data_IF_468216267437
#
_entry.id   IF_468216267437
#
_cell.length_a   1.000
_cell.length_b   1.000
_cell.length_c   1.000
_cell.angle_alpha   90.00
_cell.angle_beta   90.00
_cell.angle_gamma   90.00
#
_symmetry.space_group_name_H-M   'P 1'
#
loop_
_entity.id
_entity.type
_entity.pdbx_description
1 polymer ?
#
# COMPACT_ATOMS: atom_id res chain seq x y z
N UNK A 1 17.11 -20.65 3.85
CA UNK A 1 15.79 -21.59 4.51
C UNK A 1 15.49 -20.46 5.28
N UNK A 2 14.27 -19.76 4.45
CA UNK A 2 13.33 -18.95 5.32
C UNK A 2 12.49 -19.92 6.29
N UNK A 3 12.14 -19.56 7.71
CA UNK A 3 11.66 -20.59 8.11
C UNK A 3 10.17 -19.53 8.08
N UNK A 4 8.87 -19.93 7.70
CA UNK A 4 7.86 -19.37 7.69
C UNK A 4 7.22 -18.85 9.41
N UNK A 5 7.33 -17.76 9.53
CA UNK A 5 6.95 -17.54 10.55
C UNK A 5 5.51 -17.59 11.05
N UNK A 6 5.03 -19.13 11.47
CA UNK A 6 3.82 -19.39 11.94
C UNK A 6 3.43 -18.22 13.27
N UNK A 7 2.93 -16.78 12.66
CA UNK A 7 2.67 -15.69 12.95
C UNK A 7 1.05 -15.59 13.07
N UNK A 8 0.47 -14.95 14.04
CA UNK A 8 -0.88 -14.53 13.14
C UNK A 8 -0.96 -13.25 12.11
N UNK A 9 -1.83 -13.85 11.45
CA UNK A 9 -1.62 -13.19 10.01
C UNK A 9 -3.15 -11.92 10.07
N UNK A 10 -3.40 -11.03 9.25
CA UNK A 10 -4.27 -10.30 9.34
C UNK A 10 -4.63 -10.28 7.60
N UNK A 11 -6.15 -9.93 7.22
CA UNK A 11 -6.61 -10.21 6.06
C UNK A 11 -6.92 -8.20 5.66
N UNK A 12 -6.61 -7.92 4.67
CA UNK A 12 -7.53 -6.64 4.54
C UNK A 12 -7.62 -6.26 2.69
N UNK A 13 -8.14 -4.96 2.19
CA UNK A 13 -8.24 -5.17 0.76
C UNK A 13 -7.62 -3.31 1.15
N UNK A 14 -7.11 -3.54 -0.64
CA UNK A 14 -6.61 -1.77 -0.71
C UNK A 14 -7.79 -1.30 -2.24
N UNK A 15 -7.96 -0.59 -2.03
CA UNK A 15 -8.62 0.65 -2.77
C UNK A 15 -8.15 1.78 -3.25
N UNK A 16 -8.46 2.29 -4.30
CA UNK A 16 -8.26 3.68 -5.36
C UNK A 16 -9.29 3.99 -5.63
N UNK A 17 -9.44 4.67 -6.71
CA UNK A 17 -10.52 6.28 -7.10
C UNK A 17 -11.21 4.97 -7.92
N UNK A 18 -11.01 3.83 -8.65
CA UNK A 18 -12.20 3.11 -8.83
C UNK A 18 -12.56 1.75 -8.11
N UNK A 19 -12.85 2.50 -6.68
CA UNK A 19 -13.69 2.00 -5.62
C UNK A 19 -14.43 2.76 -5.01
N UNK A 20 -14.57 3.98 -6.11
CA UNK A 20 -15.76 4.77 -5.66
C UNK A 20 -17.02 4.38 -4.71
N UNK A 21 -17.44 3.46 -4.80
CA UNK A 21 -19.04 3.11 -4.37
C UNK A 21 -18.13 2.02 -3.14
N UNK A 22 -16.95 1.61 -2.64
CA UNK A 22 -16.65 0.65 -1.63
C UNK A 22 -17.02 1.54 -0.22
N UNK A 23 -17.85 0.80 0.71
CA UNK A 23 -18.40 1.23 2.03
C UNK A 23 -17.78 0.44 3.00
N UNK A 24 -16.91 0.96 3.61
CA UNK A 24 -15.82 0.37 5.26
C UNK A 24 -16.72 0.07 6.11
N UNK A 25 -18.26 0.19 6.05
CA UNK A 25 -19.15 -0.50 6.69
C UNK A 25 -19.72 -1.83 6.37
N UNK A 26 -19.96 -1.42 5.24
CA UNK A 26 -20.49 -2.97 4.33
C UNK A 26 -19.60 -4.25 4.07
N UNK A 27 -18.40 -4.07 4.22
CA UNK A 27 -17.42 -5.08 3.51
C UNK A 27 -16.21 -5.72 5.06
N UNK A 28 -16.43 -6.88 5.14
CA UNK A 28 -15.43 -7.35 6.42
C UNK A 28 -14.61 -7.71 5.84
N UNK A 29 -13.51 -6.83 7.06
CA UNK A 29 -11.82 -6.64 6.59
C UNK A 29 -11.39 -6.41 7.89
N UNK A 30 -10.11 -7.11 7.93
CA UNK A 30 -9.11 -6.20 9.09
C UNK A 30 -8.30 -5.42 9.24
N UNK A 31 -7.75 -4.80 8.08
CA UNK A 31 -6.97 -3.26 7.79
C UNK A 31 -7.76 -3.08 6.32
N UNK A 32 -7.29 -1.70 5.80
CA UNK A 32 -7.70 -1.23 4.87
C UNK A 32 -6.31 -0.35 4.09
N UNK A 33 -5.89 -0.53 2.94
CA UNK A 33 -5.18 0.91 2.57
C UNK A 33 -5.95 1.59 1.51
N UNK A 34 -6.28 2.96 1.26
CA UNK A 34 -6.34 3.71 0.73
C UNK A 34 -5.55 4.54 -0.04
N UNK A 35 -5.39 4.27 -1.47
CA UNK A 35 -4.81 5.70 -2.32
C UNK A 35 -5.43 6.89 -2.24
N UNK A 36 -4.42 7.85 -1.76
CA UNK A 36 -4.84 8.80 -1.01
C UNK A 36 -4.14 10.06 -2.85
N UNK A 37 -3.00 9.67 -3.27
CA UNK A 37 -2.31 10.56 -4.02
C UNK A 37 -1.88 9.95 -4.61
N UNK A 38 -1.57 10.44 -5.89
CA UNK A 38 -1.38 10.05 -7.50
C UNK A 38 -0.78 11.07 -7.72
N UNK A 39 0.70 10.80 -8.37
CA UNK A 39 1.87 11.67 -9.17
C UNK A 39 2.08 13.01 -8.25
N UNK A 40 1.71 14.13 -8.34
CA UNK A 40 1.63 15.56 -7.43
C UNK A 40 0.88 16.03 -8.36
N UNK A 41 0.80 17.60 -8.50
CA UNK A 41 -0.95 18.31 -8.59
C UNK A 41 -0.94 18.09 -10.26
N UNK A 42 -0.53 17.66 -10.92
CA UNK A 42 -0.53 17.46 -12.20
C UNK A 42 -2.19 17.39 -12.86
N UNK A 43 -2.93 16.35 -12.41
CA UNK A 43 -3.40 15.23 -12.90
C UNK A 43 -5.05 15.58 -11.83
N UNK A 44 -6.14 15.72 -12.60
CA UNK A 44 -7.45 15.72 -12.35
C UNK A 44 -8.28 14.52 -13.22
N UNK A 45 -8.94 14.19 -12.77
CA UNK A 45 -9.72 13.00 -13.77
C UNK A 45 -10.10 12.08 -12.65
N UNK A 46 -11.16 10.96 -13.09
CA UNK A 46 -11.57 10.18 -12.53
C UNK A 46 -11.95 9.75 -10.35
N UNK A 47 -12.67 11.32 -10.24
CA UNK A 47 -12.18 11.34 -8.49
C UNK A 47 -11.48 12.02 -8.05
N UNK A 48 -10.35 12.65 -8.79
CA UNK A 48 -8.66 12.44 -8.28
C UNK A 48 -8.87 14.14 -8.48
N UNK A 49 -8.45 14.79 -7.79
CA UNK A 49 -8.20 16.36 -8.34
C UNK A 49 -7.21 16.71 -7.88
N UNK A 50 -6.33 17.44 -8.89
CA UNK A 50 -4.83 18.03 -8.35
C UNK A 50 -4.11 17.04 -7.71
N UNK A 51 -3.90 15.58 -8.32
CA UNK A 51 -3.06 14.70 -8.08
C UNK A 51 -3.50 13.87 -6.35
N UNK A 52 -5.12 14.01 -5.76
CA UNK A 52 -5.49 14.16 -4.14
C UNK A 52 -6.99 13.12 -4.74
N UNK A 53 -7.45 11.77 -4.23
CA UNK A 53 -8.42 11.20 -4.99
C UNK A 53 -9.42 12.04 -3.25
N UNK A 54 -10.26 12.35 -4.24
CA UNK A 54 -11.30 13.00 -2.77
C UNK A 54 -11.88 12.80 -2.57
N UNK A 55 -11.97 11.35 -2.67
CA UNK A 55 -13.29 9.59 -1.60
C UNK A 55 -11.85 9.23 -0.91
N UNK A 56 -10.58 9.45 -0.84
CA UNK A 56 -9.56 9.28 0.27
C UNK A 56 -10.19 9.59 1.38
N UNK A 57 -9.73 10.30 1.95
CA UNK A 57 -10.06 10.80 3.31
C UNK A 57 -11.29 10.05 3.87
N UNK A 58 -12.49 10.39 3.66
CA UNK A 58 -14.00 9.74 4.48
C UNK A 58 -13.71 8.36 4.47
N UNK A 59 -12.86 7.55 3.58
CA UNK A 59 -12.55 6.08 3.99
C UNK A 59 -11.54 5.55 5.11
N UNK A 60 -10.65 6.67 4.95
CA UNK A 60 -9.75 7.00 5.93
C UNK A 60 -10.20 7.19 7.68
N UNK A 61 -10.78 8.13 7.75
CA UNK A 61 -11.87 8.59 8.90
C UNK A 61 -12.51 7.65 9.08
N UNK A 62 -13.37 6.38 8.69
CA UNK A 62 -14.45 5.43 8.67
C UNK A 62 -13.11 4.53 9.92
N UNK A 63 -12.53 4.16 8.89
CA UNK A 63 -11.71 2.86 9.42
C UNK A 63 -11.09 3.50 10.94
N UNK A 64 -11.08 4.73 10.73
CA UNK A 64 -10.35 5.49 12.56
C UNK A 64 -11.77 5.22 13.33
N UNK A 65 -12.79 5.46 12.98
CA UNK A 65 -13.92 5.50 13.95
C UNK A 65 -14.50 3.92 14.17
N UNK A 66 -13.60 3.22 12.91
CA UNK A 66 -14.42 1.63 13.16
C UNK A 66 -13.12 1.13 14.29
N UNK A 67 -12.02 1.78 14.30
CA UNK A 67 -10.81 1.31 14.98
C UNK A 67 -10.12 0.12 14.38
N UNK A 68 -10.11 0.19 13.24
CA UNK A 68 -9.64 -0.75 12.29
C UNK A 68 -7.94 -0.14 11.92
N UNK A 69 -6.92 -0.86 11.61
CA UNK A 69 -5.80 -0.23 11.18
C UNK A 69 -5.72 0.16 9.78
N UNK A 70 -5.21 1.24 9.26
CA UNK A 70 -5.33 1.49 8.13
C UNK A 70 -3.99 2.38 7.28
N UNK A 71 -4.04 1.60 6.37
CA UNK A 71 -2.87 2.21 5.28
C UNK A 71 -3.29 3.55 4.46
N UNK A 72 -2.51 4.43 4.04
CA UNK A 72 -2.67 5.36 2.82
C UNK A 72 -1.42 5.28 1.67
N UNK A 73 -1.86 5.35 0.51
CA UNK A 73 -0.67 4.95 -0.31
C UNK A 73 -0.74 5.96 -1.42
N UNK A 74 0.31 6.40 -1.88
CA UNK A 74 0.90 7.17 -3.27
C UNK A 74 0.98 6.31 -4.63
N UNK A 75 0.45 6.70 -5.47
CA UNK A 75 0.56 6.15 -6.49
C UNK A 75 1.65 7.08 -7.92
N UNK A 76 3.03 6.47 -7.82
CA UNK A 76 4.42 6.99 -8.21
C UNK A 76 3.96 7.04 -9.85
N UNK A 77 3.75 8.45 -10.09
CA UNK A 77 3.90 8.66 -12.25
C UNK A 77 5.51 9.13 -12.45
N UNK A 78 6.08 9.12 -11.78
CA UNK A 78 7.72 9.84 -12.21
C UNK A 78 7.90 11.33 -13.20
N UNK A 79 6.76 11.95 -12.09
CA UNK A 79 7.27 14.00 -12.52
C UNK A 79 7.91 13.95 -11.79
N UNK A 80 8.83 13.43 -10.94
CA UNK A 80 9.99 13.89 -10.09
C UNK A 80 9.65 13.51 -8.54
N UNK A 81 10.93 12.50 -8.01
CA UNK A 81 10.96 11.93 -6.90
C UNK A 81 10.78 12.98 -5.76
N UNK A 82 11.49 13.68 -5.62
CA UNK A 82 11.26 14.40 -4.59
C UNK A 82 10.28 15.26 -4.41
N UNK A 83 9.34 15.81 -5.68
CA UNK A 83 7.96 16.73 -5.81
C UNK A 83 6.80 15.61 -5.41
N UNK A 84 7.07 14.67 -5.79
CA UNK A 84 6.29 13.54 -5.51
C UNK A 84 6.38 12.96 -3.83
N UNK A 85 7.24 13.08 -3.38
CA UNK A 85 7.52 12.26 -2.02
C UNK A 85 7.15 13.33 -1.50
N UNK A 86 7.19 14.79 -1.59
CA UNK A 86 6.59 16.13 -0.66
C UNK A 86 5.16 15.98 -0.99
N UNK A 87 4.83 16.22 -2.27
CA UNK A 87 3.48 15.93 -2.06
C UNK A 87 2.58 14.96 -1.70
N UNK A 88 3.03 14.06 -1.29
CA UNK A 88 2.50 12.80 -0.87
C UNK A 88 2.52 13.18 0.66
N UNK A 89 3.62 13.79 1.43
CA UNK A 89 3.84 13.97 2.60
C UNK A 89 2.96 14.97 2.98
N UNK A 90 2.84 16.55 2.27
CA UNK A 90 1.63 17.37 2.76
C UNK A 90 0.23 17.04 2.65
N UNK A 91 -0.07 16.38 1.41
CA UNK A 91 -1.56 15.73 1.39
C UNK A 91 -1.89 14.93 2.66
N UNK A 92 -0.94 14.29 3.17
CA UNK A 92 -1.45 12.86 4.20
C UNK A 92 -0.59 13.61 5.52
N UNK A 93 -0.61 14.46 5.81
CA UNK A 93 0.35 14.76 7.12
C UNK A 93 -0.05 14.10 7.89
N UNK A 94 -1.95 14.65 8.43
CA UNK A 94 -2.42 14.01 9.43
C UNK A 94 -2.08 12.30 9.56
N UNK A 95 -2.08 11.61 8.97
CA UNK A 95 -2.13 10.21 8.88
C UNK A 95 -1.07 9.55 9.25
N UNK A 96 0.15 10.34 9.53
CA UNK A 96 1.69 9.82 9.77
C UNK A 96 1.75 9.80 11.20
N UNK A 97 2.46 8.42 11.53
CA UNK A 97 2.07 7.90 12.63
C UNK A 97 1.31 7.59 13.01
N UNK A 98 -0.10 7.13 12.42
CA UNK A 98 -1.54 7.32 12.93
C UNK A 98 -1.92 6.04 11.72
N UNK A 99 -1.07 5.58 10.18
CA UNK A 99 -1.28 4.97 9.36
C UNK A 99 -0.05 4.21 8.62
N UNK A 100 -0.06 3.02 8.40
CA UNK A 100 0.67 2.39 7.68
C UNK A 100 1.21 3.26 5.91
N UNK A 101 2.56 4.05 5.88
CA UNK A 101 2.79 4.87 4.24
C UNK A 101 2.92 3.19 3.36
N UNK A 102 2.19 3.56 2.25
CA UNK A 102 2.48 3.03 1.28
C UNK A 102 2.81 3.67 -0.28
N UNK A 103 4.01 2.82 -0.76
CA UNK A 103 4.35 3.42 -2.02
C UNK A 103 3.90 2.30 -3.57
N UNK A 104 3.74 2.75 -4.33
CA UNK A 104 2.74 2.17 -5.33
C UNK A 104 3.78 2.26 -6.48
N UNK A 105 5.12 1.01 -6.72
CA UNK A 105 5.50 1.12 -7.98
C UNK A 105 5.09 0.23 -9.03
N UNK A 106 4.27 0.85 -10.06
CA UNK A 106 4.03 0.19 -11.31
C UNK A 106 4.31 0.54 -12.35
N UNK A 107 4.27 -0.01 -13.59
CA UNK A 107 5.23 0.29 -14.76
C UNK A 107 3.74 1.22 -15.36
N UNK A 108 2.46 1.05 -14.78
CA UNK A 108 1.05 1.86 -15.71
C UNK A 108 1.33 2.73 -15.17
N UNK A 109 1.04 3.99 -16.46
CA UNK A 109 1.74 5.73 -16.28
C UNK A 109 2.53 5.89 -15.32
N UNK A 110 3.77 5.29 -15.35
CA UNK A 110 4.89 5.65 -14.34
C UNK A 110 5.82 6.04 -15.44
N UNK A 111 6.19 6.82 -15.64
CA UNK A 111 7.01 7.55 -16.32
C UNK A 111 8.86 7.27 -16.41
N UNK A 112 8.78 6.85 -14.49
CA UNK A 112 10.22 6.66 -14.03
C UNK A 112 10.62 5.17 -13.62
N UNK A 113 9.50 4.03 -14.54
CA UNK A 113 9.76 2.41 -14.68
C UNK A 113 10.66 1.96 -14.67
N UNK A 114 11.77 2.69 -15.52
CA UNK A 114 12.85 2.06 -15.58
C UNK A 114 14.10 2.56 -14.80
N UNK A 115 13.73 3.47 -14.08
CA UNK A 115 14.77 4.12 -13.23
C UNK A 115 14.55 4.25 -12.01
N UNK A 116 15.31 2.53 -11.04
CA UNK A 116 14.85 2.73 -10.04
C UNK A 116 15.91 3.45 -9.10
N UNK A 117 16.43 4.35 -9.64
CA UNK A 117 17.01 5.18 -8.82
C UNK A 117 15.72 6.51 -8.09
N UNK A 118 14.85 6.70 -9.14
CA UNK A 118 13.87 7.54 -8.63
C UNK A 118 13.28 7.00 -7.37
N UNK A 119 12.86 5.91 -7.03
CA UNK A 119 12.55 4.93 -6.25
C UNK A 119 13.64 5.10 -4.89
N UNK A 120 14.40 5.39 -4.98
CA UNK A 120 15.67 5.74 -4.06
C UNK A 120 15.47 7.12 -3.09
N UNK A 121 15.55 8.01 -4.46
CA UNK A 121 15.37 9.16 -4.10
C UNK A 121 13.73 9.74 -3.28
N UNK A 122 12.96 8.96 -4.32
CA UNK A 122 11.59 9.27 -3.43
C UNK A 122 11.32 8.87 -1.90
N UNK A 123 11.90 7.55 -1.32
CA UNK A 123 12.29 7.04 -0.18
C UNK A 123 12.81 7.48 0.68
N UNK A 124 14.20 8.41 0.04
CA UNK A 124 15.01 9.03 0.84
C UNK A 124 14.54 10.27 1.37
N UNK A 125 14.00 10.81 0.50
CA UNK A 125 12.99 12.25 0.90
C UNK A 125 11.63 12.13 1.44
N UNK A 126 10.70 10.60 1.64
CA UNK A 126 9.68 10.87 1.93
C UNK A 126 9.92 10.23 3.57
N UNK A 127 11.23 9.54 4.07
CA UNK A 127 11.39 9.65 4.98
C UNK A 127 12.08 10.27 6.27
N UNK A 128 12.80 11.20 5.46
CA UNK A 128 13.52 11.82 5.65
C UNK A 128 12.80 13.51 6.32
N UNK A 129 11.15 13.39 5.59
CA UNK A 129 10.14 14.36 6.31
C UNK A 129 9.13 13.52 7.41
N UNK A 130 9.10 12.53 7.41
CA UNK A 130 8.29 11.88 8.01
C UNK A 130 8.79 10.87 9.20
N UNK A 131 9.91 10.48 9.02
CA UNK A 131 10.66 9.41 10.16
C UNK A 131 9.88 8.02 9.95
N UNK A 132 9.10 8.05 8.93
CA UNK A 132 8.38 6.37 8.74
C UNK A 132 8.80 6.11 7.90
N UNK A 133 9.02 4.33 7.36
CA UNK A 133 9.13 3.61 6.80
C UNK A 133 8.35 2.80 5.66
N UNK A 134 8.21 3.63 4.56
CA UNK A 134 6.69 3.04 3.78
C UNK A 134 6.90 1.98 3.31
N UNK A 135 5.98 1.04 3.67
CA UNK A 135 5.87 -0.56 2.35
C UNK A 135 6.21 -0.17 0.96
N UNK A 136 6.95 -0.77 0.19
CA UNK A 136 7.04 -0.32 -1.21
C UNK A 136 6.14 -1.20 -1.93
N UNK A 137 4.94 -1.64 -2.80
CA UNK A 137 4.09 -1.91 -3.48
C UNK A 137 4.89 -2.39 -4.87
N UNK A 138 4.73 -3.46 -5.07
CA UNK A 138 5.42 -4.12 -6.13
C UNK A 138 4.57 -5.67 -6.74
N UNK A 139 4.77 -5.49 -8.17
CA UNK A 139 4.38 -6.75 -8.97
C UNK A 139 5.70 -7.98 -8.60
N UNK A 140 5.22 -8.90 -8.55
CA UNK A 140 6.29 -10.12 -8.38
C UNK A 140 7.52 -10.01 -9.50
N UNK A 141 6.93 -10.11 -10.59
CA UNK A 141 8.24 -9.94 -11.53
C UNK A 141 9.04 -8.84 -12.03
N UNK A 142 8.72 -7.60 -11.15
CA UNK A 142 9.49 -6.79 -10.97
C UNK A 142 10.12 -6.74 -9.06
N UNK A 143 10.04 -7.37 -8.91
CA UNK A 143 10.67 -7.19 -7.33
C UNK A 143 12.02 -7.35 -7.06
N UNK A 144 12.63 -8.08 -7.56
CA UNK A 144 14.12 -8.29 -7.86
C UNK A 144 15.03 -6.86 -8.15
N UNK A 145 14.18 -5.82 -8.90
CA UNK A 145 14.83 -4.43 -9.52
C UNK A 145 14.44 -3.72 -8.02
N UNK A 146 13.37 -4.08 -7.60
CA UNK A 146 13.39 -2.72 -6.00
C UNK A 146 13.98 -3.32 -5.05
N UNK A 147 13.80 -4.55 -4.69
CA UNK A 147 14.32 -5.13 -3.63
C UNK A 147 15.69 -4.59 -2.82
N UNK A 148 16.44 -4.49 -3.63
CA UNK A 148 17.92 -3.72 -3.12
C UNK A 148 17.69 -2.42 -1.89
N UNK A 149 16.88 -1.60 -2.80
CA UNK A 149 16.36 -0.08 -2.93
C UNK A 149 15.77 -0.24 -1.05
N UNK A 150 14.64 -1.03 -1.34
CA UNK A 150 13.79 -1.28 -0.53
C UNK A 150 14.58 -1.26 0.74
N UNK A 151 15.16 -2.54 0.41
CA UNK A 151 15.95 -3.13 1.78
C UNK A 151 17.25 -1.96 2.58
N UNK A 152 18.01 -1.08 1.35
CA UNK A 152 18.94 0.11 1.44
C UNK A 152 18.15 1.00 2.63
N UNK A 153 16.50 1.09 2.40
CA UNK A 153 15.89 2.42 3.23
C UNK A 153 15.12 1.55 4.21
N UNK A 154 15.55 0.39 4.55
CA UNK A 154 14.76 -0.85 5.70
C UNK A 154 13.19 -0.81 5.47
N UNK A 155 12.64 -0.36 4.38
CA UNK A 155 10.91 -0.62 3.62
C UNK A 155 10.65 -1.94 3.75
N UNK A 156 9.58 -2.41 4.26
CA UNK A 156 9.07 -3.58 3.68
C UNK A 156 8.48 -3.64 2.41
N UNK A 157 8.40 -5.35 1.66
CA UNK A 157 7.66 -5.32 0.11
C UNK A 157 5.95 -5.54 1.24
N UNK A 158 5.43 -4.64 -0.21
CA UNK A 158 4.34 -5.51 -0.38
C UNK A 158 3.88 -6.05 -1.78
N UNK A 159 3.94 -7.31 -2.10
CA UNK A 159 4.11 -7.54 -3.22
C UNK A 159 2.72 -8.51 -3.79
N UNK A 160 2.93 -8.26 -4.63
CA UNK A 160 1.42 -8.70 -5.51
C UNK A 160 1.83 -9.96 -6.18
N UNK A 161 1.64 -10.78 -5.79
CA UNK A 161 0.95 -12.24 -7.05
C UNK A 161 -0.04 -13.19 -6.78
N UNK A 162 -0.54 -13.38 -8.07
CA UNK A 162 -1.86 -13.78 -8.20
C UNK A 162 -1.83 -15.65 -8.58
N UNK A 163 -2.19 -16.60 -8.20
CA UNK A 163 -2.33 -17.79 -8.68
C UNK A 163 -2.94 -17.82 -9.76
N UNK A 164 -4.09 -16.84 -10.31
CA UNK A 164 -4.84 -17.26 -11.30
C UNK A 164 -6.20 -15.79 -11.14
N UNK A 165 -7.04 -15.97 -12.09
CA UNK A 165 -8.03 -14.37 -12.32
C UNK A 165 -9.40 -15.00 -11.30
N UNK A 166 -9.20 -16.00 -11.11
CA UNK A 166 -10.62 -16.78 -10.27
C UNK A 166 -11.27 -15.84 -9.15
N UNK A 167 -12.86 -15.82 -9.12
CA UNK A 167 -12.94 -15.00 -7.68
C UNK A 167 -12.76 -15.96 -6.50
N UNK A 168 -12.35 -15.17 -5.61
CA UNK A 168 -11.84 -16.05 -4.49
C UNK A 168 -12.45 -15.02 -3.25
N UNK A 169 -12.19 -15.49 -1.85
CA UNK A 169 -12.57 -14.90 -0.67
C UNK A 169 -10.92 -14.68 -0.03
N UNK A 170 -11.23 -14.81 1.34
CA UNK A 170 -9.85 -14.52 2.36
C UNK A 170 -9.27 -15.83 1.83
N UNK A 171 -8.04 -15.84 2.10
CA UNK A 171 -7.34 -17.16 1.79
C UNK A 171 -6.04 -16.92 3.62
N UNK A 172 -5.91 -17.94 4.24
CA UNK A 172 -4.60 -18.00 5.32
C UNK A 172 -3.46 -18.64 4.76
N UNK A 173 -3.75 -19.29 3.42
CA UNK A 173 -2.47 -19.75 2.73
C UNK A 173 -2.15 -19.32 1.21
N UNK A 174 -1.94 -17.94 0.73
CA UNK A 174 -1.96 -17.59 -0.55
C UNK A 174 -0.91 -18.91 -1.81
N UNK A 175 -1.12 -18.77 -2.40
CA UNK A 175 -0.33 -19.41 -3.37
C UNK A 175 1.06 -19.46 -3.38
N UNK A 176 2.04 -19.75 -3.43
CA UNK A 176 3.30 -19.63 -3.56
C UNK A 176 3.61 -18.07 -2.09
N UNK A 177 3.00 -18.40 -1.03
CA UNK A 177 3.58 -17.58 0.05
C UNK A 177 4.79 -17.74 0.48
N UNK A 178 5.45 -19.07 0.17
CA UNK A 178 6.70 -19.23 0.79
C UNK A 178 8.28 -18.67 -0.20
N UNK A 179 7.53 -18.49 -1.41
CA UNK A 179 8.95 -18.66 -2.11
C UNK A 179 9.80 -17.16 -2.03
N UNK A 180 8.67 -16.21 -1.18
CA UNK A 180 9.91 -14.67 -1.03
C UNK A 180 9.62 -14.31 0.39
N UNK A 181 10.27 -13.56 0.71
CA UNK A 181 9.83 -12.56 2.34
C UNK A 181 9.49 -11.02 1.92
N UNK A 182 8.20 -11.01 2.46
CA UNK A 182 7.68 -10.05 1.89
C UNK A 182 6.52 -9.23 3.59
N UNK A 183 6.21 -8.28 3.64
CA UNK A 183 5.39 -7.94 5.18
C UNK A 183 4.37 -8.34 4.67
N UNK A 184 3.95 -7.67 3.22
CA UNK A 184 2.05 -7.70 2.58
C UNK A 184 2.21 -8.19 1.45
N UNK A 185 1.05 -9.17 1.22
CA UNK A 185 0.96 -10.12 -0.27
C UNK A 185 -0.81 -9.49 -0.83
N UNK A 186 -0.74 -9.13 -1.39
CA UNK A 186 -1.76 -8.79 -2.77
C UNK A 186 -2.28 -10.39 -3.56
N UNK A 187 -2.62 -10.70 -3.21
CA UNK A 187 -3.21 -12.47 -3.80
C UNK A 187 -4.15 -12.36 -4.55
N UNK A 188 -4.90 -11.44 -4.87
CA UNK A 188 -6.28 -11.47 -5.95
C UNK A 188 -6.93 -10.26 -6.03
N UNK A 189 -6.79 -10.09 -7.37
CA UNK A 189 -7.22 -9.01 -8.08
C UNK A 189 -8.56 -9.27 -7.68
N UNK A 190 -9.39 -10.49 -7.98
CA UNK A 190 -11.04 -10.61 -8.04
C UNK A 190 -11.45 -11.17 -6.88
N UNK A 191 -11.47 -10.41 -5.72
CA UNK A 191 -11.54 -10.39 -4.50
C UNK A 191 -13.54 -10.55 -3.95
N UNK A 192 -14.11 -11.80 -3.87
CA UNK A 192 -15.60 -11.34 -3.43
C UNK A 192 -15.49 -11.61 -1.78
N UNK A 193 -16.26 -10.32 -1.69
CA UNK A 193 -16.57 -10.65 -0.10
C UNK A 193 -18.30 -9.82 -0.36
N UNK A 194 -18.61 -9.94 1.30
CA UNK A 194 -19.94 -9.73 1.32
C UNK A 194 -20.00 -8.52 1.29
N UNK A 195 -21.17 -7.78 0.75
CA UNK A 195 -21.35 -6.09 1.47
C UNK A 195 -20.65 -5.29 -0.23
N UNK A 196 -19.78 -6.40 -1.23
CA UNK A 196 -19.52 -5.18 -2.31
C UNK A 196 -19.65 -6.64 -3.04
N UNK A 197 -20.38 -5.63 -4.74
CA UNK A 197 -20.76 -6.42 -5.87
C UNK A 197 -19.86 -6.93 -7.12
N UNK A 198 -18.63 -6.19 -6.54
CA UNK A 198 -17.53 -6.00 -7.53
C UNK A 198 -15.93 -6.79 -7.26
N UNK A 199 -15.22 -6.63 -7.82
CA UNK A 199 -13.59 -7.33 -7.86
C UNK A 199 -13.15 -6.43 -6.99
N UNK A 200 -12.43 -6.85 -5.93
CA UNK A 200 -12.12 -6.25 -4.41
C UNK A 200 -10.13 -6.98 -4.25
N UNK A 201 -9.28 -5.88 -4.66
CA UNK A 201 -7.89 -6.43 -4.31
C UNK A 201 -7.68 -7.23 -2.73
N UNK A 202 -7.38 -8.49 -2.64
CA UNK A 202 -7.31 -8.73 -1.71
C UNK A 202 -5.97 -9.04 -0.82
N UNK A 203 -5.61 -9.11 0.70
CA UNK A 203 -4.25 -8.75 0.82
C UNK A 203 -4.29 -9.71 2.23
N UNK A 204 -3.28 -10.26 2.66
CA UNK A 204 -2.59 -10.59 3.54
C UNK A 204 -1.32 -9.77 4.00
N UNK A 205 -1.20 -9.32 5.48
CA UNK A 205 -0.31 -8.94 6.37
C UNK A 205 0.29 -9.74 7.04
N UNK A 206 1.46 -10.11 6.85
CA UNK A 206 2.35 -11.11 7.62
C UNK A 206 2.72 -10.53 8.92
N UNK A 207 1.97 -10.84 9.85
CA UNK A 207 1.62 -10.18 11.25
C UNK A 207 0.58 -9.67 11.92
N UNK A 208 0.29 -9.64 13.10
CA UNK A 208 -0.78 -8.89 14.01
C UNK A 208 -0.70 -7.60 14.02
N UNK A 209 -1.73 -6.75 14.69
CA UNK A 209 -1.84 -5.66 14.91
C UNK A 209 -0.63 -5.17 15.52
N UNK A 210 0.23 -5.81 16.25
CA UNK A 210 1.26 -5.17 16.94
C UNK A 210 2.49 -4.93 16.36
N UNK A 211 2.72 -5.76 15.21
CA UNK A 211 3.36 -6.18 13.76
C UNK A 211 3.40 -4.85 12.95
N UNK A 212 1.86 -4.59 12.49
CA UNK A 212 1.20 -3.72 12.02
C UNK A 212 1.99 -2.64 12.53
N UNK A 213 1.65 -2.09 13.73
CA UNK A 213 2.15 -0.69 14.51
C UNK A 213 3.30 -0.39 14.45
N UNK A 214 3.86 -1.05 14.33
CA UNK A 214 5.69 -1.40 14.05
C UNK A 214 6.14 -0.40 12.76
N UNK A 215 5.19 -0.72 11.57
CA UNK A 215 5.67 0.16 10.15
C UNK A 215 4.59 1.44 10.72
N UNK A 216 3.78 1.36 11.30
CA UNK A 216 3.02 3.23 11.52
C UNK A 216 4.14 4.11 12.33
N UNK A 217 4.62 3.54 13.22
CA UNK A 217 5.23 4.31 14.30
C UNK A 217 7.17 4.65 13.88
N UNK A 218 7.17 6.18 13.98
CA UNK A 218 8.69 6.57 13.33
C UNK A 218 9.43 5.57 14.08
N UNK A 219 10.96 5.10 12.90
CA UNK A 219 12.02 4.87 13.43
C UNK A 219 12.38 5.17 14.85
N UNK A 220 12.84 4.69 15.81
CA UNK A 220 13.68 5.20 16.84
C UNK A 220 14.95 6.22 16.14
N UNK A 221 14.85 7.34 17.09
CA UNK A 221 16.16 7.79 17.18
C UNK A 221 17.28 7.20 17.30
N UNK A 222 18.87 7.35 16.14
CA UNK A 222 20.02 6.65 16.83
C UNK A 222 20.34 7.44 17.27
#
# INVERSE_FOLDING_TARGET
>A
MFKTIQGEIIHGIDISNWKADFDPDAVPFDFLVVQATWGASEFTGNGIVRGVWTGADARIQRCIVLGKPFGYMHYIRGVGAEAEARFFTVNTLGYVHRGLPCVDWEAADNLAWNDVGYLDRFLGTYIALTRVKPLVYVQRSAMSAVAGIAAAHDCGLWVAQYADDAPTGYQQHPWNEDAYGCAMRQYSSHGRLPGYAGDLDLNVFYGDRTAWNKYVLAAPSV
#
